data_IF_585672997398
#
_entry.id   IF_585672997398
#
_cell.length_a   1.000
_cell.length_b   1.000
_cell.length_c   1.000
_cell.angle_alpha   90.00
_cell.angle_beta   90.00
_cell.angle_gamma   90.00
#
_symmetry.space_group_name_H-M   'P 1'
#
loop_
_entity.id
_entity.type
_entity.pdbx_description
1 polymer ?
#
# COMPACT_ATOMS: atom_id res chain seq x y z
N UNK A 1 -29.90 -25.12 31.62
CA UNK A 1 -29.16 -25.27 30.76
C UNK A 1 -28.76 -24.15 29.69
N UNK A 2 -27.74 -23.86 30.02
CA UNK A 2 -26.65 -22.65 29.79
C UNK A 2 -25.95 -22.95 28.20
N UNK A 3 -26.60 -22.79 27.11
CA UNK A 3 -26.16 -22.68 25.64
C UNK A 3 -24.74 -21.92 25.87
N UNK A 4 -23.42 -21.92 25.74
CA UNK A 4 -22.20 -21.55 25.59
C UNK A 4 -22.09 -21.19 23.59
N UNK A 5 -23.15 -19.99 23.01
CA UNK A 5 -22.68 -20.23 21.87
C UNK A 5 -20.79 -19.47 21.76
N UNK A 6 -20.22 -20.83 21.84
CA UNK A 6 -18.67 -20.74 20.63
C UNK A 6 -18.74 -19.71 20.30
N UNK A 7 -18.38 -18.14 20.12
CA UNK A 7 -17.72 -17.29 18.48
C UNK A 7 -16.27 -18.16 18.06
N UNK A 8 -16.52 -18.82 17.24
CA UNK A 8 -15.31 -19.12 16.37
C UNK A 8 -14.59 -18.08 16.00
N UNK A 9 -14.13 -17.49 16.78
CA UNK A 9 -13.01 -16.76 16.36
C UNK A 9 -11.65 -17.67 15.60
N UNK A 10 -11.47 -17.18 14.26
CA UNK A 10 -10.86 -18.15 13.44
C UNK A 10 -9.08 -17.85 14.04
N UNK A 11 -8.49 -18.97 14.54
CA UNK A 11 -7.01 -18.32 14.80
C UNK A 11 -6.02 -18.32 14.18
N UNK A 12 -6.63 -18.36 12.40
CA UNK A 12 -5.40 -18.00 11.45
C UNK A 12 -5.54 -16.38 11.31
N UNK A 13 -6.02 -15.64 11.87
CA UNK A 13 -5.92 -14.04 11.70
C UNK A 13 -4.64 -13.65 13.07
N UNK A 14 -4.18 -14.55 13.91
CA UNK A 14 -3.21 -14.39 14.97
C UNK A 14 -1.97 -14.18 14.90
N UNK A 15 -1.53 -14.51 13.54
CA UNK A 15 0.04 -14.73 13.01
C UNK A 15 0.37 -14.74 11.98
N UNK A 16 -0.17 -12.97 11.89
CA UNK A 16 0.17 -12.17 10.51
C UNK A 16 1.33 -10.97 10.77
N UNK A 17 2.75 -11.20 10.41
CA UNK A 17 3.98 -10.82 10.57
C UNK A 17 3.55 -8.89 11.12
N UNK A 18 3.96 -9.04 11.88
CA UNK A 18 4.44 -7.58 12.68
C UNK A 18 5.31 -6.69 12.26
N UNK A 19 5.48 -6.06 11.31
CA UNK A 19 6.47 -5.30 10.63
C UNK A 19 6.24 -4.02 11.50
N UNK A 20 7.86 -3.71 11.42
CA UNK A 20 8.29 -2.93 12.70
C UNK A 20 7.87 -1.20 12.84
N UNK A 21 7.60 -1.12 11.41
CA UNK A 21 6.60 0.05 11.21
C UNK A 21 5.39 0.62 10.33
N UNK A 22 4.47 -0.45 9.84
CA UNK A 22 4.00 -0.64 9.14
C UNK A 22 3.19 -1.65 9.46
N UNK A 23 1.35 -1.51 9.86
CA UNK A 23 -0.01 -2.31 10.10
C UNK A 23 -0.55 -2.56 9.36
N UNK A 24 -1.27 -3.69 9.41
CA UNK A 24 -2.66 -4.13 8.09
C UNK A 24 -3.31 -2.93 8.05
N UNK A 25 -3.84 -2.65 9.70
CA UNK A 25 -4.87 -1.27 9.73
C UNK A 25 -4.46 0.04 8.86
N UNK A 26 -2.90 0.02 9.12
CA UNK A 26 -2.64 1.41 8.20
C UNK A 26 -2.84 1.17 6.56
N UNK A 27 -2.17 -0.09 6.18
CA UNK A 27 -2.41 -0.41 4.87
C UNK A 27 -3.61 -0.04 4.27
N UNK A 28 -4.86 -0.39 5.11
CA UNK A 28 -6.16 -0.53 4.61
C UNK A 28 -6.71 0.44 5.33
N UNK A 29 -6.51 1.69 5.98
CA UNK A 29 -7.16 2.49 6.41
C UNK A 29 -7.52 3.94 5.15
N UNK A 30 -8.49 4.04 5.09
CA UNK A 30 -9.31 4.94 4.47
C UNK A 30 -10.31 5.94 4.71
N UNK A 31 -10.00 7.34 4.74
CA UNK A 31 -11.37 7.90 5.39
C UNK A 31 -12.13 8.53 4.58
N UNK A 32 -12.19 8.26 3.54
CA UNK A 32 -13.33 7.67 2.43
C UNK A 32 -14.02 6.64 2.21
N UNK A 33 -13.26 5.68 2.55
CA UNK A 33 -14.30 4.39 3.46
C UNK A 33 -15.28 4.34 3.96
N UNK A 34 -14.56 5.12 5.22
CA UNK A 34 -15.09 5.51 6.80
C UNK A 34 -16.82 6.71 6.26
N UNK A 35 -15.51 7.58 5.68
CA UNK A 35 -17.14 8.59 4.96
C UNK A 35 -18.38 8.13 4.62
N UNK A 36 -18.24 7.15 4.06
CA UNK A 36 -18.92 6.89 3.05
C UNK A 36 -19.71 5.42 3.09
N UNK A 37 -19.22 4.95 4.55
CA UNK A 37 -19.37 3.72 4.97
C UNK A 37 -18.85 2.30 3.94
N UNK A 38 -18.04 2.55 3.08
CA UNK A 38 -17.48 1.83 2.73
C UNK A 38 -16.59 0.80 3.11
N UNK A 39 -16.77 -1.01 2.62
CA UNK A 39 -16.15 -1.74 3.69
C UNK A 39 -14.50 -2.19 3.03
N UNK A 40 -13.77 -1.73 3.46
CA UNK A 40 -12.12 -2.18 3.15
C UNK A 40 -11.64 -2.82 3.32
N UNK A 41 -12.35 -3.97 3.78
CA UNK A 41 -11.70 -4.80 5.14
C UNK A 41 -11.22 -6.30 4.00
N UNK A 42 -9.45 -6.28 3.80
CA UNK A 42 -8.93 -7.66 3.07
C UNK A 42 -9.41 -8.97 3.10
N UNK A 43 -9.51 -9.37 2.30
CA UNK A 43 -9.34 -11.10 2.13
C UNK A 43 -8.41 -11.58 2.62
N UNK A 44 -8.79 -12.98 2.93
CA UNK A 44 -6.89 -13.54 3.40
C UNK A 44 -6.01 -13.56 2.41
N UNK A 45 -6.23 -13.97 1.32
CA UNK A 45 -5.39 -13.42 0.10
C UNK A 45 -4.48 -12.22 -0.14
N UNK A 46 -5.53 -11.53 0.41
CA UNK A 46 -5.00 -9.80 0.32
C UNK A 46 -4.35 -9.07 1.25
N UNK A 47 -4.77 -10.01 2.45
CA UNK A 47 -3.92 -9.71 3.53
C UNK A 47 -2.77 -10.11 3.77
N UNK A 48 -1.96 -11.17 2.68
CA UNK A 48 -1.29 -11.73 2.73
C UNK A 48 -0.10 -11.39 1.21
N UNK A 49 -0.78 -10.54 0.34
CA UNK A 49 -0.20 -9.65 -0.74
C UNK A 49 0.66 -8.77 0.09
N UNK A 50 -0.41 -7.70 0.95
CA UNK A 50 0.40 -6.60 1.66
C UNK A 50 1.53 -7.02 2.35
N UNK A 51 0.98 -7.74 3.09
CA UNK A 51 2.57 -8.57 4.20
C UNK A 51 3.53 -8.56 3.34
N UNK A 52 3.30 -9.40 1.77
CA UNK A 52 4.49 -9.18 1.17
C UNK A 52 4.82 -8.02 0.37
N UNK A 53 4.60 -7.12 -0.13
CA UNK A 53 4.97 -5.68 -0.04
C UNK A 53 5.33 -5.36 0.90
N UNK A 54 4.98 -5.31 1.93
CA UNK A 54 5.76 -4.75 3.03
C UNK A 54 6.78 -5.67 3.29
N UNK A 55 7.06 -6.43 3.23
CA UNK A 55 8.52 -7.42 3.42
C UNK A 55 9.09 -6.57 2.83
N UNK A 56 8.67 -7.04 1.18
CA UNK A 56 9.94 -6.68 -0.28
C UNK A 56 10.27 -5.58 -0.44
N UNK A 57 9.44 -4.80 0.33
CA UNK A 57 9.32 -2.93 -0.50
C UNK A 57 9.60 -2.00 0.53
N UNK A 58 8.26 -2.06 1.61
CA UNK A 58 8.12 -0.65 2.63
C UNK A 58 9.01 -1.11 3.78
N UNK A 59 8.76 -2.02 3.98
CA UNK A 59 10.04 -2.13 5.32
C UNK A 59 11.14 -1.53 4.63
N UNK A 60 11.96 -2.63 3.83
CA UNK A 60 13.38 -2.31 3.61
C UNK A 60 13.60 -0.36 3.10
N UNK A 61 12.05 0.03 2.51
CA UNK A 61 12.41 1.35 2.07
C UNK A 61 12.52 1.99 3.25
N UNK A 62 11.74 1.71 4.32
CA UNK A 62 11.34 2.70 5.53
C UNK A 62 12.88 2.53 6.53
N UNK A 63 13.70 2.00 6.62
CA UNK A 63 14.67 1.30 6.96
C UNK A 63 15.72 2.15 6.68
N UNK A 64 16.10 2.30 5.23
CA UNK A 64 16.85 3.10 4.08
C UNK A 64 16.77 4.48 4.07
N UNK A 65 15.43 5.18 4.22
CA UNK A 65 15.03 6.25 4.28
C UNK A 65 14.88 6.89 5.08
N UNK A 66 15.17 6.35 6.92
CA UNK A 66 15.59 6.33 8.02
C UNK A 66 14.73 7.71 9.21
N UNK A 67 13.72 7.47 7.92
CA UNK A 67 12.14 8.66 8.75
C UNK A 67 10.93 7.98 8.40
N UNK A 68 10.02 8.51 9.32
CA UNK A 68 8.70 8.00 8.95
C UNK A 68 8.03 8.17 7.61
N UNK A 69 7.45 6.91 6.82
CA UNK A 69 6.72 7.40 6.16
C UNK A 69 5.18 6.59 6.53
N UNK A 70 4.18 7.72 6.26
CA UNK A 70 2.85 7.21 5.73
C UNK A 70 2.62 6.84 4.93
N UNK A 71 1.37 5.89 4.61
CA UNK A 71 0.46 5.09 3.45
C UNK A 71 -0.53 5.66 3.59
N UNK A 72 -0.47 7.04 2.78
CA UNK A 72 -1.76 7.60 2.25
C UNK A 72 -3.05 6.82 2.01
N UNK A 73 -2.69 5.73 0.70
CA UNK A 73 -3.56 4.33 0.29
C UNK A 73 -2.60 3.34 0.41
N UNK A 74 -3.43 2.33 1.35
CA UNK A 74 -2.65 1.00 0.50
C UNK A 74 -3.77 0.25 -0.08
N UNK A 75 -4.71 -0.73 0.36
CA UNK A 75 -5.33 -1.46 -0.33
C UNK A 75 -6.66 -0.83 -0.30
N UNK A 76 -7.26 -1.27 -1.62
CA UNK A 76 -8.84 -0.31 -2.11
C UNK A 76 -9.26 -1.51 -2.03
N UNK A 77 -10.61 -1.91 -1.68
CA UNK A 77 -11.65 -2.69 -2.00
C UNK A 77 -12.14 -1.95 -3.52
N UNK A 78 -13.09 -2.84 -4.56
CA UNK A 78 -13.43 -2.62 -5.68
C UNK A 78 -14.61 -1.12 -5.25
N UNK A 79 -15.26 -1.35 -4.31
CA UNK A 79 -16.09 -0.40 -4.05
C UNK A 79 -15.85 1.29 -3.44
N UNK A 80 -14.45 0.99 -3.01
CA UNK A 80 -13.72 2.12 -2.79
C UNK A 80 -12.46 2.67 -3.98
N UNK A 81 -12.29 1.71 -5.04
CA UNK A 81 -11.45 1.72 -5.44
C UNK A 81 -12.47 3.12 -7.00
N UNK A 82 -13.81 2.49 -6.91
CA UNK A 82 -14.67 3.08 -7.58
C UNK A 82 -15.12 4.16 -7.07
N UNK A 83 -14.85 4.59 -5.92
CA UNK A 83 -15.67 5.73 -5.09
C UNK A 83 -14.81 7.11 -5.36
N UNK A 84 -13.16 6.41 -5.21
CA UNK A 84 -11.80 7.66 -5.07
C UNK A 84 -11.93 7.47 -6.81
N UNK A 85 -12.43 7.17 -7.86
CA UNK A 85 -12.34 7.05 -9.34
C UNK A 85 -10.89 6.51 -9.50
N UNK A 86 -10.46 5.63 -9.07
CA UNK A 86 -9.38 4.38 -9.47
C UNK A 86 -9.74 4.08 -10.68
N UNK A 87 -8.37 3.45 -11.53
CA UNK A 87 -8.25 2.82 -12.74
C UNK A 87 -9.15 1.65 -12.31
N UNK A 88 -9.33 0.90 -13.47
CA UNK A 88 -10.43 0.03 -13.10
C UNK A 88 -9.52 -1.82 -12.86
N UNK A 89 -8.40 -1.83 -12.98
CA UNK A 89 -7.28 -2.37 -12.67
C UNK A 89 -6.35 -2.37 -12.18
N UNK A 90 -6.44 -1.60 -10.56
CA UNK A 90 -5.59 -0.86 -10.14
C UNK A 90 -4.89 -2.17 -9.13
N UNK A 91 -3.24 -2.01 -8.98
CA UNK A 91 -2.86 -3.38 -8.69
C UNK A 91 -3.18 -2.63 -6.66
N UNK A 92 -3.64 -1.77 -6.12
CA UNK A 92 -4.42 -1.62 -4.71
C UNK A 92 -4.97 -2.79 -4.75
N UNK A 93 -6.23 -2.54 -5.49
CA UNK A 93 -6.87 -3.72 -5.02
C UNK A 93 -6.59 -5.15 -5.30
N UNK A 94 -5.78 -5.69 -5.86
CA UNK A 94 -4.77 -6.93 -5.37
C UNK A 94 -3.85 -6.64 -4.21
N UNK A 95 -3.73 -5.50 -3.45
CA UNK A 95 -2.84 -5.42 -1.92
C UNK A 95 -1.40 -5.18 -2.80
N UNK A 96 -1.17 -5.21 -3.57
CA UNK A 96 0.43 -4.96 -4.44
C UNK A 96 1.22 -3.55 -4.34
N UNK A 97 0.33 -2.43 -4.00
CA UNK A 97 0.75 -1.18 -4.42
C UNK A 97 0.35 -0.67 -2.90
N UNK A 98 1.34 0.73 -2.85
CA UNK A 98 1.25 1.78 -1.60
C UNK A 98 1.19 3.01 -1.97
N UNK A 99 0.20 4.20 -2.49
CA UNK A 99 0.37 5.54 -2.10
C UNK A 99 1.30 6.05 -1.13
N UNK A 100 2.87 6.42 -1.00
CA UNK A 100 3.68 6.82 0.39
C UNK A 100 4.03 8.65 0.32
N UNK A 101 4.12 8.55 1.27
CA UNK A 101 4.27 10.53 1.80
C UNK A 101 5.51 10.71 3.35
N UNK A 102 6.22 11.33 2.93
CA UNK A 102 7.78 11.41 3.81
C UNK A 102 6.86 11.66 4.78
N UNK A 103 6.98 11.67 6.28
CA UNK A 103 6.33 12.78 7.36
C UNK A 103 7.05 13.85 7.89
N UNK A 104 7.87 14.09 7.27
CA UNK A 104 9.15 15.42 6.99
C UNK A 104 8.56 16.51 6.00
N UNK A 105 7.81 16.03 5.24
CA UNK A 105 7.15 16.78 4.19
C UNK A 105 8.20 16.98 3.07
N UNK A 106 9.10 16.38 2.92
CA UNK A 106 10.12 16.14 1.69
C UNK A 106 9.88 15.27 0.68
N UNK A 107 8.50 15.51 -0.07
CA UNK A 107 7.97 14.59 -0.97
C UNK A 107 9.26 14.73 -2.37
N UNK A 108 9.95 15.84 -2.94
CA UNK A 108 10.94 15.81 -3.66
C UNK A 108 11.90 15.05 -3.86
N UNK A 109 12.66 14.82 -2.48
CA UNK A 109 13.63 14.46 -1.97
C UNK A 109 13.51 12.70 -1.83
N UNK A 110 12.44 12.86 -1.18
CA UNK A 110 11.84 11.17 -0.71
C UNK A 110 11.70 10.57 -1.64
N UNK A 111 11.52 11.40 -3.51
CA UNK A 111 11.24 10.40 -4.70
C UNK A 111 12.43 10.32 -5.29
N UNK A 112 13.29 11.17 -5.24
CA UNK A 112 14.85 10.74 -6.00
C UNK A 112 14.86 10.29 -4.98
N UNK A 113 15.27 10.02 -3.65
CA UNK A 113 16.01 8.83 -2.72
C UNK A 113 15.24 7.62 -3.25
N UNK A 114 14.22 7.28 -2.80
CA UNK A 114 12.92 5.98 -3.97
C UNK A 114 13.73 5.74 -4.62
N UNK A 115 14.20 6.46 -6.40
CA UNK A 115 14.35 6.51 -7.59
C UNK A 115 16.11 5.73 -7.73
N UNK A 116 17.06 6.50 -6.52
CA UNK A 116 18.20 6.08 -6.41
C UNK A 116 18.26 4.79 -5.68
N UNK A 117 17.86 4.72 -4.03
CA UNK A 117 17.40 3.23 -3.80
C UNK A 117 17.38 1.89 -4.24
N UNK A 118 16.24 2.24 -5.18
CA UNK A 118 15.47 0.88 -6.47
C UNK A 118 16.65 0.70 -7.33
N UNK A 119 17.26 2.05 -7.82
CA UNK A 119 18.72 1.70 -8.40
C UNK A 119 19.80 1.06 -8.20
N UNK A 120 19.64 1.61 -6.99
CA UNK A 120 21.45 0.83 -6.77
C UNK A 120 21.08 -0.31 -5.79
N UNK A 121 19.88 -0.95 -5.12
CA UNK A 121 20.39 -1.47 -4.27
C UNK A 121 19.06 -2.96 -5.71
N UNK A 122 19.51 -2.77 -7.02
CA UNK A 122 18.45 -4.00 -7.69
C UNK A 122 17.11 -4.22 -7.27
N UNK A 123 16.14 -3.28 -6.76
CA UNK A 123 15.17 -3.91 -6.30
C UNK A 123 14.59 -4.08 -7.25
N UNK A 124 13.52 -5.58 -7.00
CA UNK A 124 12.29 -5.86 -8.06
C UNK A 124 11.07 -5.16 -7.98
N UNK A 125 10.59 -4.49 -8.64
CA UNK A 125 9.48 -3.81 -8.32
C UNK A 125 8.62 -3.67 -9.92
N UNK A 126 7.28 -2.93 -9.89
CA UNK A 126 6.77 -2.69 -11.21
C UNK A 126 6.54 -1.80 -11.28
N UNK A 127 5.86 -0.77 -10.71
CA UNK A 127 5.72 0.72 -10.76
C UNK A 127 6.38 1.30 -9.87
N UNK A 128 7.20 2.21 -10.34
CA UNK A 128 7.17 3.95 -8.88
C UNK A 128 7.24 4.67 -9.51
N UNK A 129 5.47 5.65 -9.44
CA UNK A 129 5.24 6.62 -9.99
C UNK A 129 5.25 8.38 -8.94
N UNK A 130 5.58 8.95 -9.63
CA UNK A 130 5.64 10.17 -9.19
C UNK A 130 4.41 11.15 -9.36
N UNK A 131 3.54 11.30 -8.72
CA UNK A 131 2.16 11.59 -9.00
C UNK A 131 1.64 12.39 -8.41
N UNK A 132 1.13 13.55 -9.35
CA UNK A 132 0.72 14.71 -8.31
C UNK A 132 -0.91 14.81 -8.94
N UNK A 133 -1.49 15.41 -8.11
CA UNK A 133 -3.04 15.84 -8.10
C UNK A 133 -3.17 17.77 -7.51
N UNK A 134 -3.32 18.33 -8.52
CA UNK A 134 -3.10 20.16 -7.98
C UNK A 134 -1.89 19.84 -7.36
N UNK A 135 -2.06 20.54 -5.79
CA UNK A 135 -0.75 20.93 -5.19
C UNK A 135 -0.33 19.15 -4.22
N UNK A 136 -0.68 18.64 -3.99
CA UNK A 136 -0.34 17.45 -3.75
C UNK A 136 0.25 16.49 -4.26
N UNK A 137 1.07 16.14 -3.87
CA UNK A 137 1.99 14.99 -4.40
C UNK A 137 2.46 13.82 -3.78
N UNK A 138 2.66 12.49 -4.07
CA UNK A 138 2.70 11.47 -3.65
C UNK A 138 4.09 10.35 -4.08
N UNK A 139 4.23 9.44 -4.12
CA UNK A 139 5.14 8.17 -4.38
C UNK A 139 4.23 7.06 -4.38
N UNK A 140 3.66 6.35 -5.52
CA UNK A 140 2.71 5.29 -5.82
C UNK A 140 4.53 4.26 -5.93
N UNK A 141 4.27 3.31 -5.13
CA UNK A 141 5.07 2.55 -5.19
C UNK A 141 4.19 0.76 -5.01
N UNK A 142 4.50 0.12 -5.91
CA UNK A 142 4.00 -1.67 -6.51
C UNK A 142 5.19 -2.69 -6.55
N UNK A 143 4.83 -3.43 -6.47
CA UNK A 143 5.31 -5.13 -6.00
C UNK A 143 5.49 -5.68 -7.25
N UNK A 144 4.05 -6.05 -7.76
CA UNK A 144 3.72 -6.49 -9.36
C UNK A 144 2.56 -5.72 -9.77
N UNK A 145 2.43 -5.79 -11.24
CA UNK A 145 1.57 -5.53 -11.95
C UNK A 145 -0.04 -6.71 -11.61
N UNK A 146 -0.88 -6.03 -12.21
CA UNK A 146 -2.01 -7.00 -12.25
C UNK A 146 -1.95 -8.50 -12.98
N UNK A 147 -0.68 -8.54 -13.63
CA UNK A 147 -0.41 -10.16 -14.14
C UNK A 147 0.83 -10.48 -13.46
N UNK A 148 1.07 -9.91 -12.67
CA UNK A 148 2.29 -11.11 -11.66
C UNK A 148 3.48 -10.33 -11.94
N UNK A 149 3.39 -9.00 -12.70
CA UNK A 149 5.17 -9.14 -13.48
C UNK A 149 5.71 -7.83 -12.68
N UNK A 150 7.12 -7.97 -12.58
CA UNK A 150 7.78 -6.31 -12.30
C UNK A 150 8.65 -6.23 -12.97
N UNK A 151 7.96 -5.22 -13.31
CA UNK A 151 8.32 -4.41 -14.62
C UNK A 151 9.60 -3.09 -14.85
N UNK A 152 9.40 -2.63 -13.37
CA UNK A 152 10.92 -1.97 -13.05
C UNK A 152 10.32 0.06 -13.51
N UNK A 153 9.07 0.28 -13.94
CA UNK A 153 8.52 1.34 -14.31
C UNK A 153 9.22 2.38 -13.95
N UNK A 154 9.05 3.24 -14.17
CA UNK A 154 9.62 4.69 -13.55
C UNK A 154 9.57 6.16 -14.31
N UNK A 155 8.04 6.51 -13.32
CA UNK A 155 7.16 7.42 -14.38
C UNK A 155 7.08 8.82 -13.65
N UNK A 156 7.02 10.22 -14.38
CA UNK A 156 6.23 11.20 -13.08
C UNK A 156 4.91 11.27 -14.06
N UNK A 157 4.02 11.30 -13.13
CA UNK A 157 2.09 11.27 -13.75
C UNK A 157 1.23 12.37 -13.08
N UNK A 158 0.53 13.18 -13.90
CA UNK A 158 -0.29 14.23 -13.13
C UNK A 158 -1.77 13.57 -13.15
N UNK A 159 -2.48 13.54 -12.33
CA UNK A 159 -3.63 12.75 -12.19
C UNK A 159 -4.46 14.22 -12.32
N UNK A 160 -5.67 13.43 -13.26
CA UNK A 160 -6.76 14.73 -13.55
C UNK A 160 -7.76 15.09 -12.12
#
# INVERSE_FOLDING_TARGET
MCGLTYLCVNPTFLTMATFLNFTLKELCASDIAKKQNIDNFPSFTIAKNLEELTEKLLQPLRTAWNDPIRVNSGYRSKALNDAVKGVQNSVHQDGFAADLYPSNGKIDEFGMFVKDWVTKNNIAFDQLLFEQSGSSKWVHFSLYSSTGTQRRQIHNITVK
#
